data_IF_608835959439
#
_entry.id   IF_608835959439
#
_cell.length_a   1.000
_cell.length_b   1.000
_cell.length_c   1.000
_cell.angle_alpha   90.00
_cell.angle_beta   90.00
_cell.angle_gamma   90.00
#
_symmetry.space_group_name_H-M   'P 1'
#
loop_
_entity.id
_entity.type
_entity.pdbx_description
1 polymer ?
#
# COMPACT_ATOMS: atom_id res chain seq x y z
N UNK A 1 2.09 40.28 6.54
CA UNK A 1 2.16 38.66 6.91
C UNK A 1 1.07 38.16 6.39
N UNK A 2 1.36 36.64 6.08
CA UNK A 2 0.51 35.97 5.40
C UNK A 2 -0.31 35.35 6.57
N UNK A 3 -1.51 35.68 6.80
CA UNK A 3 -2.47 35.25 7.68
C UNK A 3 -2.54 33.65 7.09
N UNK A 4 -2.15 32.88 7.86
CA UNK A 4 -2.08 31.36 8.04
C UNK A 4 -3.70 31.07 8.04
N UNK A 5 -4.37 30.86 7.35
CA UNK A 5 -5.44 30.09 7.19
C UNK A 5 -5.78 29.38 8.47
N UNK A 6 -7.15 28.99 9.01
CA UNK A 6 -7.42 28.12 10.33
C UNK A 6 -6.97 26.82 9.67
N UNK A 7 -6.72 25.98 8.22
CA UNK A 7 -6.48 25.05 7.64
C UNK A 7 -5.67 24.50 8.37
N UNK A 8 -4.46 25.50 8.07
CA UNK A 8 -3.36 25.57 8.15
C UNK A 8 -2.95 24.85 9.91
N UNK A 9 -3.28 25.85 10.85
CA UNK A 9 -3.43 25.48 12.20
C UNK A 9 -4.10 24.06 12.49
N UNK A 10 -5.69 23.85 12.25
CA UNK A 10 -6.16 22.16 12.05
C UNK A 10 -5.33 21.24 11.38
N UNK A 11 -4.17 21.28 10.45
CA UNK A 11 -3.87 20.48 10.00
C UNK A 11 -2.10 20.47 10.93
N UNK A 12 -1.91 21.08 11.84
CA UNK A 12 -0.43 21.19 12.47
C UNK A 12 -1.02 20.25 14.04
N UNK A 13 -2.22 20.48 14.15
CA UNK A 13 -3.08 19.44 15.56
C UNK A 13 -3.56 18.18 14.77
N UNK A 14 -4.20 17.42 13.53
CA UNK A 14 -4.49 16.72 13.36
C UNK A 14 -3.22 15.15 12.68
N UNK A 15 -2.38 16.01 11.37
CA UNK A 15 -1.74 15.38 11.35
C UNK A 15 -0.77 14.30 11.78
N UNK A 16 -0.45 14.73 13.06
CA UNK A 16 0.62 13.75 13.67
C UNK A 16 -0.34 12.45 13.91
N UNK A 17 -1.79 12.58 13.80
CA UNK A 17 -2.77 10.88 14.08
C UNK A 17 -2.96 10.54 12.29
N UNK A 18 -2.26 10.94 11.69
CA UNK A 18 -2.49 10.41 9.65
C UNK A 18 -1.36 9.51 9.95
N UNK A 19 -1.65 8.52 9.63
CA UNK A 19 -0.84 7.51 9.03
C UNK A 19 -0.71 6.83 7.81
N UNK A 20 0.50 6.54 7.17
CA UNK A 20 0.41 5.48 5.83
C UNK A 20 0.64 4.02 5.69
N UNK A 21 -0.66 3.56 5.49
CA UNK A 21 -0.40 2.12 5.46
C UNK A 21 0.10 1.12 3.85
N UNK A 22 1.24 0.62 4.12
CA UNK A 22 1.47 -0.22 3.09
C UNK A 22 0.82 -1.62 2.82
N UNK A 23 0.32 -2.25 2.15
CA UNK A 23 -0.03 -3.38 2.00
C UNK A 23 0.83 -4.28 1.04
N UNK A 24 1.01 -5.32 1.72
CA UNK A 24 1.97 -6.10 0.72
C UNK A 24 1.79 -7.70 1.26
N UNK A 25 1.94 -8.59 -0.19
CA UNK A 25 1.73 -9.69 -0.16
C UNK A 25 3.07 -10.91 -1.23
N UNK A 26 3.25 -11.76 -0.84
CA UNK A 26 4.16 -12.83 -1.23
C UNK A 26 3.63 -13.41 -2.88
N UNK A 27 4.23 -13.03 -3.60
CA UNK A 27 3.86 -12.99 -5.07
C UNK A 27 4.63 -13.73 -6.02
N UNK A 28 4.14 -14.86 -6.65
CA UNK A 28 5.34 -15.37 -7.54
C UNK A 28 6.07 -14.30 -8.28
N UNK A 29 7.60 -14.40 -8.22
CA UNK A 29 8.47 -13.72 -9.18
C UNK A 29 8.12 -13.67 -10.63
N UNK A 30 8.12 -12.48 -11.37
CA UNK A 30 7.87 -12.40 -12.81
C UNK A 30 9.70 -12.01 -13.54
N UNK A 31 9.71 -13.57 -14.28
CA UNK A 31 11.14 -13.71 -14.63
C UNK A 31 11.35 -13.09 -16.29
N UNK A 32 10.12 -13.16 -16.70
CA UNK A 32 10.14 -12.73 -18.33
C UNK A 32 9.17 -12.92 -18.80
N UNK A 33 8.84 -13.79 -19.97
CA UNK A 33 8.13 -14.01 -21.07
C UNK A 33 8.30 -15.11 -21.79
N UNK A 34 8.08 -15.99 -22.55
CA UNK A 34 7.94 -17.08 -23.72
C UNK A 34 7.13 -16.72 -24.31
N UNK A 35 7.53 -16.99 -25.61
CA UNK A 35 7.14 -16.59 -26.95
C UNK A 35 6.35 -17.96 -27.08
N UNK A 36 5.29 -18.44 -27.12
CA UNK A 36 4.58 -19.93 -28.06
C UNK A 36 4.22 -19.35 -29.43
N UNK A 37 4.54 -19.90 -30.50
CA UNK A 37 3.90 -20.29 -31.35
C UNK A 37 2.63 -21.21 -31.63
N UNK A 38 1.51 -20.51 -31.51
CA UNK A 38 0.35 -21.15 -31.42
C UNK A 38 0.11 -20.49 -33.12
N UNK A 39 -0.77 -22.11 -34.03
CA UNK A 39 -1.44 -21.38 -35.31
C UNK A 39 -0.45 -20.69 -36.23
N UNK A 40 0.91 -20.16 -35.86
CA UNK A 40 1.17 -19.55 -36.95
C UNK A 40 1.13 -18.12 -35.76
N UNK A 41 0.57 -18.20 -35.07
CA UNK A 41 0.64 -16.47 -33.82
C UNK A 41 1.64 -16.70 -33.21
N UNK A 42 2.48 -15.60 -32.69
CA UNK A 42 3.21 -15.44 -31.55
C UNK A 42 2.99 -15.08 -30.23
N UNK A 43 2.49 -16.19 -29.07
CA UNK A 43 1.58 -15.69 -28.04
C UNK A 43 2.74 -15.46 -27.30
N UNK A 44 2.69 -14.56 -26.20
CA UNK A 44 3.31 -14.30 -25.20
C UNK A 44 2.74 -14.78 -23.43
N UNK A 45 3.66 -15.62 -23.15
CA UNK A 45 3.37 -16.46 -21.69
C UNK A 45 4.11 -15.68 -20.82
N UNK A 46 3.59 -15.09 -19.66
CA UNK A 46 4.42 -14.84 -18.43
C UNK A 46 5.30 -15.89 -17.76
N UNK A 47 6.65 -16.06 -17.39
CA UNK A 47 7.02 -16.95 -16.78
C UNK A 47 7.11 -16.14 -15.35
N UNK A 48 6.96 -17.51 -14.74
CA UNK A 48 6.72 -17.21 -13.18
C UNK A 48 7.79 -18.13 -12.16
N UNK A 49 8.62 -17.42 -11.18
CA UNK A 49 9.30 -18.14 -10.74
C UNK A 49 8.72 -18.78 -9.52
N UNK A 50 9.21 -20.40 -9.13
CA UNK A 50 8.87 -21.17 -7.89
C UNK A 50 9.28 -20.08 -6.66
N UNK A 51 10.48 -19.08 -6.54
CA UNK A 51 10.50 -17.84 -5.51
C UNK A 51 9.58 -16.91 -5.36
N UNK A 52 8.91 -16.67 -4.51
CA UNK A 52 7.99 -16.14 -3.87
C UNK A 52 9.00 -14.17 -3.13
N UNK A 53 8.43 -13.29 -3.75
CA UNK A 53 9.05 -11.90 -3.17
C UNK A 53 7.99 -11.43 -2.51
N UNK A 54 7.97 -10.54 -1.94
CA UNK A 54 6.98 -9.87 -0.49
C UNK A 54 6.68 -8.36 -1.74
N UNK A 55 5.67 -8.55 -2.52
CA UNK A 55 5.54 -7.30 -3.18
C UNK A 55 4.46 -6.02 -2.48
N UNK A 56 4.69 -5.32 -2.98
CA UNK A 56 4.11 -4.10 -2.68
C UNK A 56 2.26 -4.04 -3.48
N UNK A 57 1.38 -4.42 -3.14
CA UNK A 57 -0.26 -4.49 -3.46
C UNK A 57 -0.83 -3.50 -4.26
N UNK A 58 -0.50 -2.77 -2.80
CA UNK A 58 -1.34 -1.41 -2.42
C UNK A 58 -0.92 -0.35 -1.42
N UNK A 59 -1.29 0.38 -1.23
CA UNK A 59 -1.67 1.24 0.10
C UNK A 59 -2.93 2.27 0.35
N UNK A 60 -2.93 2.61 1.71
CA UNK A 60 -4.07 3.98 1.53
C UNK A 60 -3.47 4.84 3.04
N UNK A 61 -4.20 5.62 3.54
CA UNK A 61 -3.82 6.24 5.09
C UNK A 61 -4.96 5.74 5.48
N UNK A 62 -4.65 5.84 7.30
CA UNK A 62 -5.42 5.69 7.95
C UNK A 62 -5.50 7.15 9.43
N UNK A 63 -6.49 6.98 10.45
CA UNK A 63 -6.07 7.57 11.07
C UNK A 63 -5.73 6.49 12.64
N UNK A 64 -5.07 7.13 13.54
CA UNK A 64 -5.18 6.74 14.81
C UNK A 64 -6.32 7.45 15.92
N UNK A 65 -7.17 6.44 16.09
CA UNK A 65 -8.36 7.13 16.84
C UNK A 65 -8.20 6.70 18.68
N UNK A 66 -7.53 5.96 19.01
CA UNK A 66 -7.38 5.82 20.58
C UNK A 66 -5.91 5.41 20.71
N UNK A 67 -5.96 5.38 21.81
CA UNK A 67 -3.90 5.62 22.93
C UNK A 67 -3.34 4.20 22.63
N UNK A 68 -4.01 3.02 22.31
CA UNK A 68 -4.12 1.78 22.34
C UNK A 68 -3.67 1.52 21.32
N UNK A 69 -3.64 2.89 19.99
CA UNK A 69 -3.14 2.07 18.74
C UNK A 69 -4.28 1.45 17.69
N UNK A 70 -5.66 1.43 18.22
CA UNK A 70 -6.90 1.67 17.11
C UNK A 70 -6.60 2.26 16.29
N UNK A 71 -6.75 1.81 14.87
CA UNK A 71 -6.76 2.51 13.16
C UNK A 71 -7.79 2.44 12.78
N UNK A 72 -8.15 3.48 12.49
CA UNK A 72 -9.13 3.70 11.60
C UNK A 72 -8.81 4.40 10.19
N UNK A 73 -9.61 3.09 9.20
CA UNK A 73 -9.64 3.28 7.40
C UNK A 73 -10.30 2.89 6.69
N UNK A 74 -10.85 2.75 5.33
CA UNK A 74 -11.15 2.60 4.34
C UNK A 74 -11.31 0.60 4.39
N UNK A 75 -12.82 0.41 4.40
CA UNK A 75 -12.68 -1.30 4.17
C UNK A 75 -11.72 -1.79 3.04
N UNK A 76 -11.66 -1.40 1.74
CA UNK A 76 -11.09 -1.88 0.88
C UNK A 76 -9.69 -1.55 0.81
N UNK A 77 -9.02 -0.69 2.18
CA UNK A 77 -7.90 -0.79 2.32
C UNK A 77 -7.32 -2.28 3.23
N UNK A 78 -8.24 -2.66 3.96
CA UNK A 78 -7.97 -3.99 4.78
C UNK A 78 -8.69 -4.70 4.21
N UNK A 79 -9.37 -5.33 3.11
CA UNK A 79 -10.12 -6.40 2.80
C UNK A 79 -9.37 -7.77 2.64
N UNK A 80 -8.35 -7.45 2.75
CA UNK A 80 -7.58 -8.85 2.04
C UNK A 80 -7.05 -9.32 3.64
N UNK A 81 -7.00 -10.20 4.34
CA UNK A 81 -7.25 -11.15 5.49
C UNK A 81 -5.70 -11.70 5.64
N UNK A 82 -5.44 -11.82 4.37
CA UNK A 82 -4.08 -12.57 4.26
C UNK A 82 -2.71 -12.01 3.85
N UNK A 83 -3.57 -10.82 3.71
CA UNK A 83 -2.27 -9.65 2.93
C UNK A 83 -1.33 -9.07 4.34
N UNK A 84 -0.81 -8.72 4.26
CA UNK A 84 0.29 -7.83 5.47
C UNK A 84 0.43 -6.46 5.27
N UNK A 85 0.06 -5.89 6.65
CA UNK A 85 -0.73 -4.46 6.57
C UNK A 85 1.14 -3.46 7.86
N UNK A 86 1.53 -2.87 6.81
CA UNK A 86 2.83 -1.82 7.29
C UNK A 86 2.26 -0.74 7.54
N UNK A 87 2.20 -0.46 9.14
CA UNK A 87 1.85 1.15 9.44
C UNK A 87 3.25 2.08 9.37
N UNK A 88 3.29 3.11 8.77
CA UNK A 88 4.10 4.28 8.69
C UNK A 88 3.85 5.57 9.24
N UNK A 89 4.28 5.63 10.49
CA UNK A 89 4.02 7.53 11.09
C UNK A 89 5.27 8.32 10.81
N UNK A 90 4.47 9.01 10.24
CA UNK A 90 5.22 10.50 9.91
C UNK A 90 5.61 10.86 11.07
N UNK A 91 7.25 11.20 10.93
CA UNK A 91 7.80 10.88 12.05
C UNK A 91 8.19 13.16 11.93
N UNK A 92 7.60 13.41 11.18
CA UNK A 92 8.28 15.35 11.22
C UNK A 92 7.43 16.35 12.02
N UNK A 93 8.22 16.12 13.48
CA UNK A 93 7.57 17.67 14.03
C UNK A 93 8.00 18.86 13.34
#
# INVERSE_FOLDING_TARGET
MTNKGPFVEIAKKVCPGVITIVITKDLPKIEGFYLFPLWGEEFIFPKFKKEKEKTKIGGGSGFIVSPDGYVLTCNHVVSDPIADYTVILDTKK
#
